data_IF_867977070306
#
_entry.id   IF_867977070306
#
_cell.length_a   1.000
_cell.length_b   1.000
_cell.length_c   1.000
_cell.angle_alpha   90.00
_cell.angle_beta   90.00
_cell.angle_gamma   90.00
#
_symmetry.space_group_name_H-M   'P 1'
#
loop_
_entity.id
_entity.type
_entity.pdbx_description
1 polymer ?
#
# COMPACT_ATOMS: atom_id res chain seq x y z
N UNK A 1 -6.48 18.55 26.90
CA UNK A 1 -8.07 19.68 26.48
C UNK A 1 -8.85 19.17 26.04
N UNK A 2 -9.21 17.68 25.77
CA UNK A 2 -10.37 17.35 25.89
C UNK A 2 -10.89 16.33 26.96
N UNK A 3 -10.18 16.04 27.83
CA UNK A 3 -10.27 15.60 28.93
C UNK A 3 -11.26 16.05 30.49
N UNK A 4 -10.85 17.87 30.56
CA UNK A 4 -11.35 18.40 31.41
C UNK A 4 -12.89 18.45 31.10
N UNK A 5 -13.55 19.18 29.83
CA UNK A 5 -14.82 19.04 29.15
C UNK A 5 -16.01 18.03 29.74
N UNK A 6 -15.48 16.62 29.75
CA UNK A 6 -16.06 15.24 30.06
C UNK A 6 -15.68 15.44 31.88
N UNK A 7 -15.10 16.17 32.67
CA UNK A 7 -15.24 15.94 33.92
C UNK A 7 -16.11 17.01 33.89
N UNK A 8 -16.01 18.38 33.93
CA UNK A 8 -16.93 19.03 34.51
C UNK A 8 -18.96 18.39 33.92
N UNK A 9 -18.77 17.93 32.98
CA UNK A 9 -20.29 17.48 32.74
C UNK A 9 -20.61 16.80 33.65
N UNK A 10 -19.77 15.81 34.19
CA UNK A 10 -20.19 14.48 34.91
C UNK A 10 -20.37 15.34 36.45
N UNK A 11 -19.61 16.83 36.70
CA UNK A 11 -19.77 17.09 38.10
C UNK A 11 -21.32 17.90 38.06
N UNK A 12 -21.48 18.01 37.40
CA UNK A 12 -22.79 19.25 37.31
C UNK A 12 -24.34 18.46 37.37
N UNK A 13 -24.46 17.61 36.91
CA UNK A 13 -25.14 16.50 36.68
C UNK A 13 -25.62 15.34 37.76
N UNK A 14 -24.83 15.18 38.79
CA UNK A 14 -24.63 14.22 40.03
C UNK A 14 -25.16 12.58 39.39
N UNK A 15 -24.71 12.59 38.28
CA UNK A 15 -24.68 11.05 37.58
C UNK A 15 -24.27 9.81 38.72
N UNK A 16 -24.90 9.51 39.46
CA UNK A 16 -24.46 8.13 40.12
C UNK A 16 -24.06 7.07 39.64
N UNK A 17 -23.14 6.56 39.66
CA UNK A 17 -22.31 6.15 38.91
C UNK A 17 -22.21 4.10 39.26
N UNK A 18 -23.88 3.89 39.53
CA UNK A 18 -24.19 2.71 39.62
C UNK A 18 -26.01 2.28 39.47
N UNK A 19 -26.20 1.55 38.04
CA UNK A 19 -26.74 0.86 38.15
C UNK A 19 -26.70 0.04 36.67
N UNK A 20 -25.89 -0.47 36.36
CA UNK A 20 -26.50 -1.57 35.40
C UNK A 20 -26.90 -3.05 35.82
N UNK A 21 -27.92 -3.23 35.19
CA UNK A 21 -28.59 -4.32 34.98
C UNK A 21 -30.02 -4.86 35.96
N UNK A 22 -31.24 -4.51 35.17
CA UNK A 22 -32.13 -5.59 34.85
C UNK A 22 -33.30 -5.75 35.71
N UNK A 23 -34.37 -5.72 35.05
CA UNK A 23 -35.87 -6.48 35.14
C UNK A 23 -36.65 -6.33 36.67
N UNK A 24 -37.46 -6.25 35.87
CA UNK A 24 -39.04 -6.30 36.31
C UNK A 24 -39.38 -6.59 38.12
N UNK A 25 -40.44 -5.89 38.90
CA UNK A 25 -41.36 -6.17 39.95
C UNK A 25 -41.71 -5.11 40.68
N UNK A 26 -42.81 -4.59 40.97
CA UNK A 26 -43.94 -4.17 41.84
C UNK A 26 -42.65 -3.79 43.17
N UNK A 27 -43.39 -2.80 43.78
CA UNK A 27 -43.70 -2.26 45.20
C UNK A 27 -42.40 -1.65 46.32
N UNK A 28 -42.30 -0.68 46.48
CA UNK A 28 -42.35 -0.05 47.84
C UNK A 28 -41.44 0.00 48.73
N UNK A 29 -40.12 0.64 49.15
CA UNK A 29 -39.60 1.42 49.95
C UNK A 29 -39.76 2.85 50.14
N UNK A 30 -41.05 3.43 51.31
CA UNK A 30 -40.36 4.67 51.66
C UNK A 30 -39.22 4.97 52.25
N UNK A 31 -38.70 5.92 51.53
CA UNK A 31 -37.71 6.92 52.70
C UNK A 31 -38.10 8.40 52.93
N UNK A 32 -38.21 8.85 54.24
CA UNK A 32 -39.07 9.83 55.09
C UNK A 32 -38.51 11.21 54.81
N UNK A 33 -39.69 11.74 54.74
CA UNK A 33 -39.92 13.06 54.43
C UNK A 33 -39.60 13.90 56.52
N UNK A 34 -38.49 14.15 56.39
CA UNK A 34 -38.52 15.44 57.54
C UNK A 34 -38.26 16.83 56.82
N UNK A 35 -39.70 17.54 56.82
CA UNK A 35 -39.76 19.04 56.89
C UNK A 35 -39.33 19.99 57.95
N UNK A 36 -38.27 20.80 57.95
CA UNK A 36 -38.48 22.08 59.09
C UNK A 36 -37.90 23.25 57.91
N UNK A 37 -38.80 23.70 57.62
CA UNK A 37 -38.43 25.64 57.91
C UNK A 37 -37.21 26.41 57.73
N UNK A 38 -37.10 26.77 56.64
CA UNK A 38 -36.63 28.18 56.55
C UNK A 38 -37.00 28.85 55.38
N UNK A 39 -38.09 29.70 55.15
CA UNK A 39 -38.78 30.72 54.33
C UNK A 39 -37.62 31.70 53.93
N UNK A 40 -36.95 31.91 52.25
CA UNK A 40 -36.91 32.73 52.19
C UNK A 40 -36.59 33.26 50.83
N UNK A 41 -37.90 32.53 49.93
CA UNK A 41 -37.67 32.54 48.89
C UNK A 41 -37.52 34.00 47.94
N UNK A 42 -36.66 34.40 46.99
CA UNK A 42 -36.97 35.19 46.29
C UNK A 42 -38.11 35.35 45.37
N UNK A 43 -39.07 35.71 45.26
CA UNK A 43 -39.90 35.58 43.92
C UNK A 43 -39.32 36.40 42.80
N UNK A 44 -39.05 35.84 41.86
CA UNK A 44 -38.93 35.29 40.42
C UNK A 44 -40.28 34.86 39.69
N UNK A 45 -41.28 35.95 39.31
CA UNK A 45 -42.33 35.50 38.96
C UNK A 45 -42.09 34.56 37.49
N UNK A 46 -42.91 33.09 37.90
CA UNK A 46 -43.14 31.93 36.89
C UNK A 46 -42.75 32.23 35.44
N UNK A 47 -44.13 33.18 35.36
CA UNK A 47 -44.08 33.56 34.05
C UNK A 47 -42.96 34.52 33.08
N UNK A 48 -42.42 34.69 33.94
CA UNK A 48 -41.04 35.18 33.11
C UNK A 48 -39.98 33.83 32.66
N UNK A 49 -40.24 32.55 33.13
CA UNK A 49 -39.73 31.87 32.47
C UNK A 49 -40.02 31.07 31.42
N UNK A 50 -41.60 30.89 31.04
CA UNK A 50 -42.23 30.51 30.11
C UNK A 50 -42.20 31.51 28.95
N UNK A 51 -41.99 32.97 29.71
CA UNK A 51 -41.69 33.53 28.11
C UNK A 51 -40.03 33.81 27.30
N UNK A 52 -39.44 33.49 28.17
CA UNK A 52 -37.98 33.29 28.06
C UNK A 52 -37.42 32.10 27.39
N UNK A 53 -38.81 30.84 27.46
CA UNK A 53 -37.69 29.56 27.18
C UNK A 53 -38.90 29.59 25.54
N UNK A 54 -40.23 30.06 25.71
CA UNK A 54 -40.51 30.64 24.25
C UNK A 54 -40.00 31.14 23.21
N UNK A 55 -39.40 31.89 23.79
CA UNK A 55 -38.15 32.98 22.75
C UNK A 55 -36.85 32.14 22.24
N UNK A 56 -36.99 31.26 23.30
CA UNK A 56 -35.22 30.52 22.80
C UNK A 56 -36.19 29.19 21.46
N UNK A 57 -37.33 28.56 22.18
CA UNK A 57 -37.72 27.78 21.14
C UNK A 57 -38.14 28.42 19.62
N UNK A 58 -38.29 29.90 20.08
CA UNK A 58 -38.59 30.02 18.38
C UNK A 58 -37.30 30.88 17.70
N UNK A 59 -36.76 31.02 18.51
CA UNK A 59 -35.07 31.51 17.62
C UNK A 59 -34.47 30.17 17.16
N UNK A 60 -34.65 29.09 17.91
CA UNK A 60 -34.23 27.96 17.08
C UNK A 60 -34.76 27.46 16.27
N UNK A 61 -36.13 27.39 16.34
CA UNK A 61 -37.23 27.20 15.34
C UNK A 61 -36.59 28.05 13.41
N UNK A 62 -36.04 29.16 13.87
CA UNK A 62 -36.04 30.73 12.73
C UNK A 62 -34.55 30.20 12.53
N UNK A 63 -33.39 30.02 13.25
CA UNK A 63 -32.55 29.40 12.54
C UNK A 63 -32.30 27.81 11.95
N UNK A 64 -33.29 26.99 12.16
CA UNK A 64 -33.42 25.82 11.56
C UNK A 64 -34.17 25.96 10.46
N UNK A 65 -35.42 27.09 10.15
CA UNK A 65 -36.00 27.31 9.38
C UNK A 65 -35.11 27.98 7.91
N UNK A 66 -34.71 29.24 8.63
CA UNK A 66 -33.45 29.61 7.64
C UNK A 66 -32.32 29.00 7.03
N UNK A 67 -31.79 27.83 7.92
CA UNK A 67 -30.88 26.90 7.64
C UNK A 67 -31.70 25.71 6.69
N UNK A 68 -32.80 25.14 6.49
CA UNK A 68 -33.37 24.80 5.53
C UNK A 68 -34.13 25.23 4.52
N UNK A 69 -34.34 26.57 4.67
CA UNK A 69 -34.42 27.49 3.27
C UNK A 69 -33.11 27.42 2.41
N UNK A 70 -32.03 27.74 3.13
CA UNK A 70 -31.06 28.14 2.34
C UNK A 70 -30.57 26.84 1.94
N UNK A 71 -30.56 25.32 2.52
CA UNK A 71 -30.65 24.48 1.95
C UNK A 71 -31.21 23.82 0.62
N UNK A 72 -32.13 24.18 0.78
CA UNK A 72 -33.70 24.25 -0.12
C UNK A 72 -33.03 25.27 -1.43
N UNK A 73 -32.73 26.38 -1.35
CA UNK A 73 -32.31 26.86 -2.29
C UNK A 73 -30.82 26.45 -2.88
N UNK A 74 -30.15 25.95 -1.86
CA UNK A 74 -28.73 25.54 -2.75
C UNK A 74 -29.36 23.95 -3.70
N UNK A 75 -30.28 23.11 -3.09
CA UNK A 75 -30.30 22.29 -3.78
C UNK A 75 -31.77 22.63 -5.23
N UNK A 76 -32.25 23.81 -4.84
CA UNK A 76 -32.88 24.14 -6.02
C UNK A 76 -31.78 24.92 -7.13
N UNK A 77 -30.95 25.55 -6.89
CA UNK A 77 -30.14 26.39 -7.28
C UNK A 77 -28.96 25.52 -8.16
N UNK A 78 -28.92 24.44 -7.74
CA UNK A 78 -27.93 22.99 -8.18
C UNK A 78 -28.69 23.01 -9.87
N UNK A 79 -28.00 23.35 -10.73
CA UNK A 79 -27.85 23.31 -11.98
C UNK A 79 -28.19 21.65 -12.36
N UNK A 80 -29.80 21.27 -12.27
CA UNK A 80 -29.34 19.57 -12.47
C UNK A 80 -29.00 19.85 -14.16
N UNK A 81 -27.89 18.98 -14.13
CA UNK A 81 -27.03 18.34 -15.25
C UNK A 81 -27.86 17.67 -16.26
N UNK A 82 -27.41 17.11 -16.93
CA UNK A 82 -28.58 16.48 -17.97
C UNK A 82 -27.93 15.21 -17.49
N UNK A 83 -28.47 14.14 -16.74
CA UNK A 83 -28.50 12.97 -16.53
C UNK A 83 -26.95 12.66 -17.60
N UNK A 84 -25.70 12.68 -16.73
CA UNK A 84 -24.57 12.54 -17.03
C UNK A 84 -24.90 11.19 -15.56
N UNK A 85 -24.63 9.93 -15.94
CA UNK A 85 -24.19 8.70 -14.62
C UNK A 85 -23.73 9.40 -14.19
N UNK A 86 -23.81 9.99 -12.71
CA UNK A 86 -22.56 10.05 -11.81
C UNK A 86 -21.26 9.40 -12.12
N UNK A 87 -20.15 9.78 -12.02
CA UNK A 87 -18.99 9.16 -11.86
C UNK A 87 -18.82 8.08 -10.88
N UNK A 88 -19.45 7.60 -10.14
CA UNK A 88 -20.02 6.68 -9.08
C UNK A 88 -20.33 6.13 -9.32
N UNK A 89 -21.65 5.84 -10.22
CA UNK A 89 -22.14 4.74 -10.47
C UNK A 89 -21.66 3.97 -11.88
N UNK A 90 -20.50 4.66 -12.65
CA UNK A 90 -19.94 4.01 -13.77
C UNK A 90 -18.85 3.18 -12.67
N UNK A 91 -18.41 3.35 -11.80
CA UNK A 91 -17.51 2.93 -11.60
C UNK A 91 -18.45 1.82 -10.21
N UNK A 92 -19.27 2.17 -9.84
CA UNK A 92 -20.39 0.54 -9.47
C UNK A 92 -20.68 -0.77 -9.64
N UNK A 93 -20.81 -0.06 -11.45
CA UNK A 93 -21.30 -1.23 -12.12
C UNK A 93 -20.48 -1.71 -13.41
N UNK A 94 -19.35 -0.97 -13.69
CA UNK A 94 -18.44 -1.39 -14.54
C UNK A 94 -17.10 -1.57 -14.10
N UNK A 95 -16.61 -1.06 -12.98
CA UNK A 95 -14.81 -1.23 -12.52
C UNK A 95 -15.01 -1.46 -11.51
N UNK A 96 -15.94 -1.43 -10.20
CA UNK A 96 -15.53 -2.53 -9.09
C UNK A 96 -16.02 -3.68 -8.69
N UNK A 97 -17.04 -4.30 -9.69
CA UNK A 97 -17.42 -6.16 -9.54
C UNK A 97 -16.02 -6.59 -10.42
N UNK A 98 -14.98 -6.03 -11.30
CA UNK A 98 -13.76 -6.37 -11.28
C UNK A 98 -12.77 -6.62 -10.91
N UNK A 99 -12.64 -4.96 -9.96
CA UNK A 99 -11.38 -4.81 -9.23
C UNK A 99 -12.01 -5.16 -8.07
N UNK A 100 -12.77 -5.59 -7.02
CA UNK A 100 -12.98 -5.70 -5.83
C UNK A 100 -12.47 -7.09 -5.26
N UNK A 101 -13.03 -8.25 -6.74
CA UNK A 101 -12.44 -9.55 -6.13
C UNK A 101 -11.00 -9.61 -6.91
N UNK A 102 -10.53 -8.75 -7.58
CA UNK A 102 -9.00 -8.95 -8.02
C UNK A 102 -8.38 -8.73 -6.88
N UNK A 103 -8.64 -7.43 -6.29
CA UNK A 103 -7.85 -6.69 -4.68
C UNK A 103 -8.48 -7.63 -3.65
N UNK A 104 -9.11 -8.67 -3.16
CA UNK A 104 -9.23 -9.86 -2.69
C UNK A 104 -8.20 -10.86 -2.49
N UNK A 105 -8.57 -11.36 -4.00
CA UNK A 105 -7.46 -12.72 -4.82
C UNK A 105 -6.08 -11.76 -4.23
N UNK A 106 -5.48 -10.52 -4.64
CA UNK A 106 -4.43 -10.40 -3.98
C UNK A 106 -4.10 -9.93 -2.82
N UNK A 107 -5.02 -9.97 -1.87
CA UNK A 107 -4.73 -9.90 -0.52
C UNK A 107 -4.50 -11.25 0.03
N UNK A 108 -4.95 -12.26 -0.68
CA UNK A 108 -4.68 -13.83 -0.70
C UNK A 108 -3.20 -14.23 -0.73
N UNK A 109 -3.17 -13.49 -1.68
CA UNK A 109 -1.47 -13.88 -2.55
C UNK A 109 -0.78 -13.14 -1.26
N UNK A 110 -0.72 -12.05 -1.03
CA UNK A 110 0.13 -10.87 -0.27
C UNK A 110 0.11 -11.63 1.04
N UNK A 111 -0.81 -12.18 1.68
CA UNK A 111 -0.47 -13.25 2.59
C UNK A 111 -0.24 -14.22 2.83
N UNK A 112 0.21 -15.18 1.77
CA UNK A 112 0.54 -16.23 1.28
C UNK A 112 1.85 -16.02 0.94
N UNK A 113 2.69 -14.80 0.37
CA UNK A 113 3.93 -14.53 0.20
C UNK A 113 4.83 -13.98 0.94
N UNK A 114 3.48 -13.87 2.82
CA UNK A 114 4.30 -12.91 3.72
C UNK A 114 4.46 -11.43 3.49
N UNK A 115 4.16 -11.18 2.31
CA UNK A 115 4.24 -9.36 2.14
C UNK A 115 3.46 -8.77 2.99
N UNK A 116 2.67 -8.68 3.34
CA UNK A 116 2.10 -7.78 4.71
C UNK A 116 2.83 -7.74 6.07
N UNK A 117 3.73 -8.86 6.21
CA UNK A 117 4.96 -8.93 6.90
C UNK A 117 6.03 -7.92 6.60
N UNK A 118 6.49 -8.80 5.33
CA UNK A 118 7.52 -8.00 4.95
C UNK A 118 8.01 -7.23 4.25
N UNK A 119 7.75 -6.25 4.29
CA UNK A 119 8.22 -4.83 3.40
C UNK A 119 8.79 -5.07 2.10
N UNK A 120 9.69 -5.84 1.79
CA UNK A 120 10.62 -6.13 0.70
C UNK A 120 10.84 -7.76 0.45
N UNK A 121 9.88 -7.77 -0.29
CA UNK A 121 9.10 -9.21 -0.87
C UNK A 121 9.42 -9.00 -2.59
N UNK A 122 9.41 -10.18 -3.44
CA UNK A 122 9.25 -10.33 -4.58
C UNK A 122 7.73 -9.84 -5.06
N UNK A 123 6.78 -9.80 -3.88
CA UNK A 123 5.58 -10.02 -4.36
C UNK A 123 4.92 -8.29 -4.93
N UNK A 124 4.80 -8.16 -6.08
CA UNK A 124 4.20 -6.52 -6.46
C UNK A 124 2.69 -6.80 -6.34
N UNK A 125 1.93 -5.93 -5.49
CA UNK A 125 0.37 -6.30 -5.37
C UNK A 125 0.14 -5.73 -6.68
N UNK A 126 0.40 -4.47 -7.79
CA UNK A 126 0.23 -3.84 -8.38
C UNK A 126 0.38 -4.57 -9.95
N UNK A 127 1.42 -5.23 -9.95
CA UNK A 127 2.09 -6.04 -11.21
C UNK A 127 0.85 -7.52 -11.05
N UNK A 128 0.38 -7.94 -9.78
CA UNK A 128 -0.55 -8.73 -9.93
C UNK A 128 -1.93 -7.86 -10.00
N UNK A 129 -2.30 -7.32 -10.10
CA UNK A 129 -3.86 -6.49 -10.43
C UNK A 129 -3.62 -6.00 -12.04
N UNK A 130 -2.18 -5.48 -12.90
CA UNK A 130 -2.48 -5.48 -13.87
C UNK A 130 -2.49 -6.73 -14.61
N UNK A 131 -1.98 -7.72 -14.25
CA UNK A 131 -2.33 -9.31 -14.84
C UNK A 131 -3.26 -9.65 -14.79
N UNK A 132 -3.67 -9.54 -13.35
CA UNK A 132 -5.28 -10.44 -13.26
C UNK A 132 -6.38 -9.56 -14.61
N UNK A 133 -6.59 -8.20 -14.07
CA UNK A 133 -7.44 -7.36 -15.04
C UNK A 133 -7.55 -7.33 -16.18
N UNK A 134 -5.89 -7.44 -17.10
CA UNK A 134 -5.11 -7.72 -18.61
C UNK A 134 -5.87 -9.22 -18.78
N UNK A 135 -6.00 -10.05 -18.31
CA UNK A 135 -6.77 -11.88 -18.65
C UNK A 135 -7.56 -11.73 -18.58
N UNK A 136 -8.42 -11.21 -17.10
CA UNK A 136 -9.42 -11.49 -17.00
C UNK A 136 -10.50 -10.06 -17.51
N UNK A 137 -10.22 -9.66 -18.95
CA UNK A 137 -10.81 -8.60 -19.24
C UNK A 137 -12.35 -9.22 -20.00
N UNK A 138 -13.76 -8.99 -19.62
CA UNK A 138 -15.10 -9.00 -20.17
C UNK A 138 -14.46 -8.77 -22.40
N UNK A 139 -14.17 -7.72 -22.27
CA UNK A 139 -14.25 -7.59 -23.43
C UNK A 139 -13.07 -8.01 -24.74
N UNK A 140 -12.37 -9.22 -24.10
CA UNK A 140 -11.21 -9.86 -24.80
C UNK A 140 -11.00 -11.64 -23.70
N UNK A 141 -12.43 -12.02 -23.95
CA UNK A 141 -12.30 -13.88 -23.09
C UNK A 141 -11.36 -14.74 -23.62
N UNK A 142 -10.66 -14.22 -24.64
CA UNK A 142 -9.63 -15.37 -25.01
C UNK A 142 -8.27 -15.39 -24.64
N UNK A 143 -7.91 -13.83 -23.68
CA UNK A 143 -6.97 -13.46 -22.74
C UNK A 143 -6.89 -14.47 -21.69
N UNK A 144 -8.32 -14.93 -20.93
CA UNK A 144 -8.33 -15.94 -19.89
C UNK A 144 -7.77 -17.38 -19.95
N UNK A 145 -7.76 -17.71 -21.76
CA UNK A 145 -7.23 -19.49 -21.97
C UNK A 145 -5.73 -19.13 -22.07
N UNK A 146 -5.00 -18.15 -22.66
CA UNK A 146 -3.74 -18.04 -22.75
C UNK A 146 -2.84 -17.38 -21.27
N UNK A 147 -3.30 -17.38 -20.46
CA UNK A 147 -2.47 -16.26 -19.02
C UNK A 147 -1.39 -15.88 -19.48
N UNK A 148 -1.41 -14.24 -19.44
CA UNK A 148 -0.01 -13.81 -19.69
C UNK A 148 0.50 -12.88 -18.34
N UNK A 149 2.11 -13.33 -18.04
CA UNK A 149 2.59 -12.65 -17.34
C UNK A 149 2.52 -10.86 -17.17
N UNK A 150 2.66 -10.40 -16.26
CA UNK A 150 2.93 -8.74 -16.33
C UNK A 150 3.79 -8.71 -17.34
N UNK A 151 4.82 -9.09 -17.42
CA UNK A 151 5.88 -8.81 -18.11
C UNK A 151 5.97 -8.79 -19.97
N UNK A 152 4.82 -10.10 -19.94
CA UNK A 152 4.56 -10.23 -21.37
C UNK A 152 3.32 -9.54 -22.00
N UNK A 153 2.78 -9.05 -21.37
CA UNK A 153 1.48 -7.66 -21.78
C UNK A 153 2.47 -6.87 -22.99
N UNK A 154 1.49 -6.53 -24.12
CA UNK A 154 2.64 -5.84 -24.75
C UNK A 154 2.82 -4.05 -24.42
N UNK A 155 1.43 -3.45 -23.95
CA UNK A 155 1.95 -1.88 -23.38
C UNK A 155 2.81 -2.01 -22.22
N UNK A 156 2.69 -3.00 -21.27
CA UNK A 156 3.60 -3.28 -20.01
C UNK A 156 5.46 -3.54 -20.67
N UNK A 157 5.16 -4.53 -21.45
CA UNK A 157 6.98 -4.12 -22.07
C UNK A 157 7.38 -2.87 -23.34
N UNK A 158 6.46 -2.22 -23.73
CA UNK A 158 6.06 -0.81 -23.91
C UNK A 158 7.13 0.03 -23.16
N UNK A 159 6.20 0.21 -22.02
CA UNK A 159 6.18 0.94 -20.65
C UNK A 159 7.79 0.76 -20.32
N UNK A 160 8.37 -0.24 -19.77
CA UNK A 160 9.28 -0.68 -19.16
C UNK A 160 10.49 -0.81 -20.14
N UNK A 161 10.68 -0.45 -21.72
CA UNK A 161 11.54 -0.42 -22.31
C UNK A 161 11.65 1.23 -22.64
N UNK A 162 10.89 2.05 -22.20
CA UNK A 162 10.57 3.84 -22.10
C UNK A 162 11.27 4.28 -20.63
N UNK A 163 10.74 2.97 -19.57
CA UNK A 163 11.08 3.26 -18.16
C UNK A 163 11.42 1.89 -17.46
N UNK A 164 12.98 2.08 -17.63
CA UNK A 164 13.27 0.53 -17.07
C UNK A 164 12.71 0.50 -15.68
N UNK A 165 12.63 -0.63 -14.71
CA UNK A 165 12.51 -0.71 -13.61
C UNK A 165 13.52 -0.45 -13.10
N UNK A 166 13.94 -0.06 -11.21
CA UNK A 166 14.93 -0.05 -10.93
C UNK A 166 15.61 -1.58 -10.28
N UNK A 167 16.97 -1.90 -10.47
CA UNK A 167 17.05 -3.39 -9.90
C UNK A 167 17.16 -3.40 -8.64
N UNK A 168 16.33 -4.85 -8.61
CA UNK A 168 15.61 -5.16 -6.65
C UNK A 168 17.01 -5.89 -6.30
N UNK A 169 17.70 -5.86 -5.29
CA UNK A 169 18.75 -7.55 -4.68
C UNK A 169 17.82 -8.19 -4.87
N UNK A 170 19.18 -9.34 -5.31
CA UNK A 170 18.64 -10.67 -5.19
C UNK A 170 17.10 -11.35 -3.90
N UNK A 171 17.72 -10.82 -3.06
CA UNK A 171 17.19 -11.16 -1.45
C UNK A 171 16.11 -10.91 -1.44
N UNK A 172 15.68 -10.01 -2.21
CA UNK A 172 14.22 -9.40 -2.45
C UNK A 172 13.23 -10.39 -3.61
N UNK A 173 13.64 -10.79 -4.35
CA UNK A 173 13.54 -12.16 -5.53
C UNK A 173 13.27 -13.17 -5.12
N UNK A 174 14.49 -13.69 -4.39
CA UNK A 174 14.61 -14.92 -3.90
C UNK A 174 13.36 -15.45 -3.34
N UNK A 175 13.02 -16.95 -3.11
CA UNK A 175 11.99 -17.35 -2.08
C UNK A 175 13.71 -18.31 -1.22
N UNK A 176 12.84 -18.49 -0.20
CA UNK A 176 13.53 -18.88 0.95
C UNK A 176 13.67 -20.38 0.61
N UNK A 177 13.39 -21.01 -0.04
CA UNK A 177 13.87 -22.05 -1.15
C UNK A 177 15.03 -22.12 -1.82
N UNK A 178 14.80 -21.05 -3.56
CA UNK A 178 15.33 -21.04 -3.99
C UNK A 178 16.71 -20.50 -3.35
N UNK A 179 16.63 -19.14 -3.01
CA UNK A 179 18.18 -18.76 -1.96
C UNK A 179 18.69 -20.19 -1.13
N UNK A 180 18.13 -21.07 -0.46
CA UNK A 180 18.81 -21.94 -0.13
C UNK A 180 19.02 -22.63 -0.71
N UNK A 181 18.78 -23.34 -1.99
CA UNK A 181 19.40 -24.08 -3.38
C UNK A 181 20.60 -23.30 -3.70
N UNK A 182 20.38 -21.97 -3.74
CA UNK A 182 21.54 -20.55 -4.39
C UNK A 182 23.10 -21.00 -3.13
N UNK A 183 22.79 -21.01 -2.12
CA UNK A 183 23.88 -21.00 -1.01
C UNK A 183 24.62 -22.24 -1.00
N UNK A 184 23.50 -23.14 -0.50
CA UNK A 184 23.93 -24.76 -0.75
C UNK A 184 24.80 -24.88 -2.10
N UNK A 185 24.44 -24.88 -2.86
CA UNK A 185 25.35 -24.89 -4.94
C UNK A 185 26.83 -23.90 -4.53
N UNK A 186 26.64 -23.05 -4.01
CA UNK A 186 27.58 -22.45 -4.19
C UNK A 186 28.73 -22.64 -2.69
N UNK A 187 27.78 -23.02 -1.52
CA UNK A 187 29.17 -23.67 -0.55
C UNK A 187 29.70 -25.11 -0.98
N UNK A 188 29.09 -26.06 -1.33
CA UNK A 188 29.59 -27.10 -2.15
C UNK A 188 30.56 -27.18 -3.15
N UNK A 189 30.40 -25.66 -4.16
CA UNK A 189 31.34 -25.40 -5.02
C UNK A 189 32.23 -25.20 -4.39
N UNK A 190 32.43 -24.34 -3.02
CA UNK A 190 33.35 -23.36 -2.32
C UNK A 190 34.08 -24.90 -1.80
N UNK A 191 33.92 -25.47 -0.84
CA UNK A 191 34.01 -26.94 0.14
C UNK A 191 35.60 -27.47 -1.62
N UNK A 192 34.56 -27.76 -2.54
CA UNK A 192 35.76 -28.78 -3.48
C UNK A 192 37.23 -27.27 -3.93
N UNK A 193 36.42 -26.12 -4.12
CA UNK A 193 37.52 -25.14 -4.59
C UNK A 193 38.48 -25.00 -3.40
N UNK A 194 38.38 -25.27 -1.87
CA UNK A 194 38.87 -25.23 -0.44
C UNK A 194 40.15 -26.13 -0.71
N UNK A 195 39.81 -26.92 -1.39
CA UNK A 195 41.02 -28.77 -1.17
C UNK A 195 42.55 -27.75 -1.93
N UNK A 196 43.14 -28.68 -1.72
CA UNK A 196 44.61 -27.79 -1.53
C UNK A 196 44.82 -28.30 -3.14
N UNK A 197 44.84 -29.87 -3.21
CA UNK A 197 45.22 -30.01 -4.71
C UNK A 197 44.15 -29.53 -5.76
N UNK A 198 42.80 -28.49 -5.50
CA UNK A 198 42.04 -28.31 -6.24
C UNK A 198 42.85 -27.10 -6.02
N UNK A 199 43.31 -26.54 -5.29
CA UNK A 199 43.87 -24.78 -5.51
C UNK A 199 45.15 -24.79 -6.17
N UNK A 200 46.35 -25.55 -6.05
CA UNK A 200 47.16 -25.86 -6.96
C UNK A 200 47.35 -26.14 -8.15
N UNK A 201 45.99 -27.21 -8.49
CA UNK A 201 45.61 -27.16 -10.17
C UNK A 201 45.05 -25.52 -11.07
N UNK A 202 44.56 -24.85 -10.03
CA UNK A 202 43.85 -23.63 -10.23
C UNK A 202 45.13 -22.45 -10.25
N UNK A 203 46.39 -22.83 -9.31
CA UNK A 203 47.29 -21.90 -9.41
C UNK A 203 48.04 -22.34 -11.13
N UNK A 204 48.23 -24.03 -10.73
CA UNK A 204 49.10 -24.30 -12.52
C UNK A 204 48.31 -23.42 -13.74
N UNK A 205 46.82 -23.17 -13.76
CA UNK A 205 46.39 -23.22 -15.05
C UNK A 205 46.57 -21.63 -15.05
N UNK A 206 46.15 -20.75 -14.00
CA UNK A 206 46.58 -18.98 -14.07
C UNK A 206 47.59 -19.27 -14.89
N UNK A 207 49.21 -19.48 -14.00
CA UNK A 207 50.03 -19.36 -14.83
C UNK A 207 50.23 -19.63 -16.10
N UNK A 208 49.72 -20.85 -16.57
CA UNK A 208 49.92 -21.36 -17.99
C UNK A 208 49.13 -20.25 -18.98
N UNK A 209 48.10 -19.63 -18.14
CA UNK A 209 47.64 -18.22 -18.89
C UNK A 209 48.00 -17.15 -19.06
N UNK A 210 48.27 -17.00 -17.65
CA UNK A 210 49.42 -15.81 -17.58
C UNK A 210 50.63 -15.84 -18.90
N UNK A 211 51.72 -17.02 -19.09
CA UNK A 211 52.48 -17.02 -20.00
C UNK A 211 51.93 -16.45 -21.42
N UNK A 212 51.11 -17.84 -21.62
CA UNK A 212 50.42 -17.34 -22.83
C UNK A 212 49.58 -16.12 -23.73
N UNK A 213 49.30 -15.07 -22.32
CA UNK A 213 49.06 -13.70 -22.41
C UNK A 213 50.01 -13.15 -22.63
N UNK A 214 51.31 -13.41 -22.43
CA UNK A 214 52.38 -12.45 -22.27
C UNK A 214 53.31 -12.83 -23.44
N UNK A 215 53.14 -14.22 -24.13
CA UNK A 215 53.51 -14.96 -25.31
C UNK A 215 52.89 -13.61 -26.55
N UNK A 216 51.63 -13.76 -26.23
CA UNK A 216 50.36 -13.65 -27.06
C UNK A 216 50.14 -11.61 -27.03
N UNK A 217 50.61 -11.06 -25.77
CA UNK A 217 51.26 -9.65 -26.30
C UNK A 217 52.41 -8.91 -26.50
N UNK A 218 53.61 -10.39 -26.53
CA UNK A 218 54.77 -10.39 -27.21
C UNK A 218 55.01 -10.10 -28.57
N UNK A 219 53.50 -11.21 -29.28
CA UNK A 219 53.56 -11.06 -30.47
C UNK A 219 52.95 -10.31 -30.94
N UNK A 220 51.41 -9.63 -30.40
CA UNK A 220 51.23 -8.38 -30.78
C UNK A 220 51.50 -7.16 -31.08
N UNK A 221 52.69 -7.10 -30.14
CA UNK A 221 53.58 -6.01 -30.39
C UNK A 221 54.56 -6.05 -31.20
N UNK A 222 54.91 -7.00 -31.76
CA UNK A 222 55.74 -7.27 -33.04
C UNK A 222 55.20 -7.27 -34.36
N UNK A 223 53.80 -7.65 -34.02
CA UNK A 223 53.23 -7.06 -35.79
C UNK A 223 52.18 -6.24 -35.60
N UNK A 224 52.79 -5.05 -34.63
CA UNK A 224 51.90 -3.52 -34.97
C UNK A 224 52.32 -2.66 -35.76
N UNK A 225 51.65 -2.96 -36.96
CA UNK A 225 51.88 -1.85 -37.75
C UNK A 225 51.02 -2.03 -39.15
N UNK A 226 50.21 -3.14 -39.46
CA UNK A 226 49.05 -3.07 -40.68
C UNK A 226 47.80 -3.71 -40.01
N UNK A 227 46.68 -3.31 -39.30
CA UNK A 227 45.74 -3.36 -39.61
C UNK A 227 45.08 -2.40 -38.46
N UNK A 228 44.94 -1.37 -39.03
CA UNK A 228 44.32 -0.73 -37.57
C UNK A 228 42.65 -0.15 -38.59
N UNK A 229 42.02 -0.74 -39.87
CA UNK A 229 41.00 -0.42 -40.28
C UNK A 229 39.89 -1.57 -40.09
N UNK A 230 38.65 -0.51 -39.12
CA UNK A 230 37.44 -1.07 -39.76
C UNK A 230 37.15 -2.17 -38.53
N UNK A 231 36.51 -2.15 -37.59
CA UNK A 231 35.39 -2.78 -36.92
C UNK A 231 34.77 -1.70 -36.36
N UNK A 232 34.28 -0.83 -36.45
CA UNK A 232 32.86 -0.86 -35.38
C UNK A 232 31.63 -1.56 -35.74
N UNK A 233 31.65 -2.29 -34.22
CA UNK A 233 30.57 -3.43 -34.02
C UNK A 233 29.98 -2.95 -32.91
N UNK A 234 28.86 -2.75 -32.79
CA UNK A 234 27.79 -2.85 -31.80
C UNK A 234 28.21 -3.43 -30.36
N UNK A 235 28.12 -2.11 -29.78
CA UNK A 235 27.80 -2.18 -28.21
C UNK A 235 26.93 -3.30 -27.64
N UNK A 236 27.68 -4.63 -27.12
CA UNK A 236 26.77 -5.65 -26.60
C UNK A 236 25.50 -5.10 -25.79
N UNK A 237 24.63 -4.61 -25.86
CA UNK A 237 23.58 -4.01 -24.66
C UNK A 237 23.95 -4.97 -23.07
N UNK A 238 24.69 -6.09 -23.37
CA UNK A 238 25.18 -7.01 -21.98
C UNK A 238 26.62 -6.46 -21.56
N UNK A 239 27.27 -6.19 -22.18
CA UNK A 239 28.13 -5.18 -22.28
C UNK A 239 27.97 -4.09 -21.11
N UNK A 240 27.73 -3.24 -21.88
CA UNK A 240 27.11 -1.94 -21.28
C UNK A 240 26.57 -2.13 -19.91
N UNK A 241 25.67 -3.01 -19.37
CA UNK A 241 25.21 -3.82 -18.46
C UNK A 241 26.41 -4.02 -17.37
N UNK A 242 27.39 -4.62 -17.58
CA UNK A 242 27.97 -5.29 -17.02
C UNK A 242 29.46 -4.12 -16.28
N UNK A 243 29.84 -3.22 -17.01
CA UNK A 243 30.19 -1.53 -16.73
C UNK A 243 29.66 -1.11 -15.82
N UNK A 244 28.40 -0.35 -15.94
CA UNK A 244 27.34 -0.04 -14.49
C UNK A 244 27.36 -0.72 -13.10
N UNK A 245 28.03 -2.26 -13.04
CA UNK A 245 27.97 -3.16 -11.96
C UNK A 245 29.28 -2.68 -11.35
N UNK A 246 30.29 -2.01 -12.31
CA UNK A 246 31.82 -1.95 -11.50
C UNK A 246 32.03 -0.77 -10.60
N UNK A 247 31.34 -0.12 -10.58
CA UNK A 247 30.98 1.86 -10.14
C UNK A 247 30.65 1.91 -8.83
N UNK A 248 30.16 0.81 -8.45
CA UNK A 248 28.94 0.68 -6.69
C UNK A 248 29.75 0.13 -6.22
N UNK A 249 31.02 -0.43 -6.15
CA UNK A 249 31.64 -0.69 -5.02
C UNK A 249 33.06 0.31 -4.77
N UNK A 250 32.51 1.07 -4.36
CA UNK A 250 33.11 2.41 -3.94
C UNK A 250 32.17 3.42 -3.19
N UNK A 251 31.90 2.98 -1.84
CA UNK A 251 31.63 4.11 -0.59
C UNK A 251 31.55 2.99 0.21
#
# INVERSE_FOLDING_TARGET
>A
MFSRLAEDYIAENEICSGCFEDVETNSNVQCQRTESFFSQELHISDKQEENLWQSIVDEYEEKQSQYTEWKKEQESSAIVLPYQDVASNYLNRKIFPLLLPAMENMLVEARRWDALRIQKCRFNGIDYLAETLWNLNPKYPKRAIKWHTVFEIPQFKLLLRLHPRPIFPLSWLLTKDEAALYIQRYVRGWLVRKRDYVQEMRQFWKALAEEKAGTKAFMDKDLGSKEKLQKEEQIDMCEFYKLLGKYKKTI
#
